data_IF_324171412628
#
_entry.id   IF_324171412628
#
_cell.length_a   1.000
_cell.length_b   1.000
_cell.length_c   1.000
_cell.angle_alpha   90.00
_cell.angle_beta   90.00
_cell.angle_gamma   90.00
#
_symmetry.space_group_name_H-M   'P 1'
#
loop_
_entity.id
_entity.type
_entity.pdbx_description
1 polymer ?
#
# COMPACT_ATOMS: atom_id res chain seq x y z
N UNK A 1 3.93 3.88 -12.73
CA UNK A 1 4.35 2.52 -12.03
C UNK A 1 4.62 1.34 -12.83
N UNK A 2 4.56 0.74 -14.18
CA UNK A 2 5.20 -0.05 -14.74
C UNK A 2 6.53 0.82 -14.98
N UNK A 3 6.69 1.53 -15.66
CA UNK A 3 8.34 2.27 -15.95
C UNK A 3 9.21 2.50 -14.26
N UNK A 4 8.50 2.85 -13.11
CA UNK A 4 9.12 2.69 -11.68
C UNK A 4 9.84 1.06 -11.34
N UNK A 5 8.47 0.17 -11.84
CA UNK A 5 9.05 -1.72 -11.45
C UNK A 5 10.01 -1.89 -12.32
N UNK A 6 9.70 -1.46 -13.42
CA UNK A 6 11.01 -1.97 -14.87
C UNK A 6 12.50 -1.55 -13.92
N UNK A 7 12.53 -0.50 -14.19
CA UNK A 7 13.67 -0.09 -13.21
C UNK A 7 14.02 -0.57 -12.36
N UNK A 8 12.89 -1.04 -11.03
CA UNK A 8 13.54 -1.83 -10.19
C UNK A 8 13.91 -3.31 -10.44
N UNK A 9 13.48 -3.42 -10.95
CA UNK A 9 13.65 -4.92 -11.83
C UNK A 9 15.23 -4.95 -12.60
N UNK A 10 15.74 -3.99 -13.20
CA UNK A 10 16.63 -3.74 -13.88
C UNK A 10 17.67 -3.38 -13.61
N UNK A 11 18.01 -2.89 -12.57
CA UNK A 11 18.90 -2.09 -11.67
C UNK A 11 19.21 -2.97 -10.38
N UNK A 12 18.70 -3.90 -9.60
CA UNK A 12 18.28 -4.64 -8.77
C UNK A 12 18.70 -3.90 -7.32
N UNK A 13 18.22 -2.64 -7.33
CA UNK A 13 18.14 -1.82 -6.39
C UNK A 13 16.90 -1.73 -5.70
N UNK A 14 17.33 -1.56 -4.03
CA UNK A 14 15.70 -1.55 -3.50
C UNK A 14 14.87 -0.44 -3.53
N UNK A 15 13.89 -0.21 -3.81
CA UNK A 15 12.87 0.79 -3.41
C UNK A 15 11.94 1.23 -1.89
N UNK A 16 12.02 2.18 -1.60
CA UNK A 16 11.43 2.87 -0.01
C UNK A 16 10.15 2.75 -0.62
N UNK A 17 8.85 2.11 0.61
CA UNK A 17 7.92 2.71 1.03
C UNK A 17 7.54 3.60 2.23
N UNK A 18 7.44 4.54 2.41
CA UNK A 18 7.47 5.62 3.75
C UNK A 18 6.40 6.25 3.15
N UNK A 19 6.09 7.26 4.31
CA UNK A 19 5.17 8.29 4.82
C UNK A 19 4.20 8.07 6.04
N UNK A 20 3.48 8.90 6.17
CA UNK A 20 2.67 9.23 7.56
C UNK A 20 1.85 7.64 7.92
N UNK A 21 1.44 7.35 8.97
CA UNK A 21 0.98 6.16 9.62
C UNK A 21 -0.87 6.40 8.80
N UNK A 22 -1.39 7.18 8.81
CA UNK A 22 -2.76 8.06 8.55
C UNK A 22 -2.63 9.32 7.46
N UNK A 23 -3.64 9.68 7.05
CA UNK A 23 -3.61 10.81 6.41
C UNK A 23 -4.14 11.47 7.25
N UNK A 24 -3.76 12.95 7.53
CA UNK A 24 -4.35 13.89 8.90
C UNK A 24 -4.81 15.04 8.37
N UNK A 25 -4.13 15.27 7.28
CA UNK A 25 -4.11 16.61 6.82
C UNK A 25 -3.67 16.99 5.41
N UNK A 26 -3.64 17.74 4.45
CA UNK A 26 -3.29 18.23 3.08
C UNK A 26 -1.70 18.59 3.80
N UNK A 27 -1.28 19.47 4.02
CA UNK A 27 -0.11 20.25 4.71
C UNK A 27 0.32 19.25 5.45
N UNK A 28 0.44 18.63 5.92
CA UNK A 28 1.14 17.39 6.73
C UNK A 28 1.55 16.78 5.77
N UNK A 29 0.96 16.26 4.95
CA UNK A 29 0.94 14.53 3.94
C UNK A 29 2.17 15.41 3.00
N UNK A 30 2.00 16.17 1.97
CA UNK A 30 2.47 17.15 1.53
C UNK A 30 4.31 17.35 2.14
N UNK A 31 4.13 17.93 3.40
CA UNK A 31 5.62 18.32 3.77
C UNK A 31 5.97 17.18 4.00
N UNK A 32 5.66 15.87 4.60
CA UNK A 32 6.25 14.85 4.82
C UNK A 32 6.72 14.10 3.15
N UNK A 33 6.17 14.03 2.42
CA UNK A 33 6.76 13.64 1.28
C UNK A 33 7.58 14.70 0.37
N UNK A 34 7.46 15.79 0.21
CA UNK A 34 8.48 16.74 -0.06
C UNK A 34 9.82 16.31 0.98
N UNK A 35 9.98 16.05 2.23
CA UNK A 35 11.32 15.70 2.72
C UNK A 35 11.68 14.13 2.60
N UNK A 36 10.75 13.52 2.03
CA UNK A 36 10.95 12.03 1.67
C UNK A 36 11.75 11.98 0.41
N UNK A 37 11.24 12.41 -0.76
CA UNK A 37 11.54 12.83 -2.01
C UNK A 37 13.18 13.58 -1.82
N UNK A 38 13.39 14.73 -1.34
CA UNK A 38 14.08 15.15 -1.13
C UNK A 38 15.54 14.14 -0.36
N UNK A 39 15.25 13.40 0.96
CA UNK A 39 16.03 12.63 1.01
C UNK A 39 16.36 11.31 0.14
N UNK A 40 15.22 10.68 -0.22
CA UNK A 40 15.43 9.38 -1.56
C UNK A 40 16.35 10.03 -2.65
N UNK A 41 15.83 11.11 -3.19
CA UNK A 41 16.52 11.93 -4.57
C UNK A 41 18.19 12.32 -3.79
N UNK A 42 18.65 12.64 -2.84
CA UNK A 42 19.63 12.11 -2.04
C UNK A 42 20.26 11.27 -2.43
N UNK A 43 19.54 10.02 -1.70
CA UNK A 43 20.23 8.34 -1.83
C UNK A 43 20.28 8.10 -3.36
N UNK A 44 19.41 8.43 -4.16
CA UNK A 44 19.37 7.83 -5.26
C UNK A 44 18.03 6.53 -4.92
N UNK A 45 17.52 6.74 -3.89
CA UNK A 45 16.76 5.55 -3.69
C UNK A 45 15.22 5.94 -4.25
N UNK A 46 14.90 5.17 -4.77
CA UNK A 46 13.43 5.18 -5.76
C UNK A 46 12.41 4.99 -4.56
N UNK A 47 11.34 5.81 -4.78
CA UNK A 47 10.29 5.64 -3.24
C UNK A 47 8.48 5.81 -3.66
N UNK A 48 8.32 5.42 -3.10
CA UNK A 48 6.64 5.08 -3.02
C UNK A 48 5.92 5.73 -1.80
N UNK A 49 5.22 6.91 -1.96
CA UNK A 49 4.89 7.27 -1.25
C UNK A 49 3.36 6.77 -0.25
N UNK A 50 3.85 6.46 1.10
CA UNK A 50 2.91 5.32 1.87
C UNK A 50 1.84 6.20 2.76
N UNK A 51 0.25 6.23 2.97
CA UNK A 51 -0.45 6.55 3.96
C UNK A 51 -1.35 5.88 3.49
N UNK A 52 -2.53 5.82 4.99
CA UNK A 52 -3.62 4.94 5.27
C UNK A 52 -4.71 6.42 5.13
N UNK A 53 -5.27 5.85 4.20
CA UNK A 53 -6.55 6.96 4.35
C UNK A 53 -7.69 6.92 5.10
N UNK A 54 -7.70 5.36 6.06
CA UNK A 54 -8.74 5.11 6.97
C UNK A 54 -7.83 4.04 7.87
N UNK A 55 -7.84 3.94 9.35
CA UNK A 55 -7.45 3.02 10.24
C UNK A 55 -8.98 2.78 10.64
N UNK A 56 -8.48 1.20 10.58
CA UNK A 56 -9.85 0.26 10.79
C UNK A 56 -9.26 -0.69 12.01
N UNK A 57 -7.84 -0.68 12.63
CA UNK A 57 -7.78 -1.59 13.53
C UNK A 57 -6.95 -1.10 14.88
N UNK A 58 -8.20 0.54 15.46
CA UNK A 58 -7.29 1.30 16.52
C UNK A 58 -7.91 0.24 18.32
N UNK A 59 -6.99 0.33 19.12
CA UNK A 59 -7.13 0.02 19.88
C UNK A 59 -8.64 0.58 21.22
N UNK A 60 -8.76 1.66 20.82
CA UNK A 60 -10.33 2.27 21.75
C UNK A 60 -10.96 2.69 20.23
N UNK A 61 -12.29 3.40 20.62
CA UNK A 61 -13.30 3.56 19.81
C UNK A 61 -13.42 4.91 19.55
N UNK A 62 -13.01 5.47 20.66
CA UNK A 62 -12.56 7.31 20.44
C UNK A 62 -11.48 7.36 19.52
N UNK A 63 -10.92 6.91 19.18
CA UNK A 63 -9.13 6.92 18.17
C UNK A 63 -9.77 7.57 17.15
N UNK A 64 -8.50 8.05 16.85
CA UNK A 64 -8.77 9.25 15.15
C UNK A 64 -8.61 7.81 14.11
N UNK A 65 -9.31 7.64 13.24
CA UNK A 65 -9.62 6.68 12.08
C UNK A 65 -9.33 7.33 11.07
N UNK A 66 -8.99 8.84 10.76
CA UNK A 66 -9.10 9.64 9.72
C UNK A 66 -9.87 10.87 9.61
N UNK A 67 -10.12 11.41 8.39
CA UNK A 67 -10.24 12.53 7.83
C UNK A 67 -11.42 12.79 6.75
N UNK A 68 -11.91 11.30 6.16
CA UNK A 68 -13.23 10.55 5.08
C UNK A 68 -11.98 10.33 4.54
N UNK A 69 -12.91 9.58 4.09
CA UNK A 69 -12.39 8.23 3.05
C UNK A 69 -11.96 9.13 2.03
N UNK A 70 -12.53 9.92 0.98
CA UNK A 70 -12.62 10.52 0.02
C UNK A 70 -11.51 11.70 -0.32
N UNK A 71 -11.34 12.56 0.95
CA UNK A 71 -10.42 13.33 1.13
C UNK A 71 -9.35 13.22 1.42
N UNK A 72 -8.68 11.79 1.97
CA UNK A 72 -7.88 11.38 2.54
C UNK A 72 -7.26 10.90 1.10
N UNK A 73 -7.96 10.08 -0.15
CA UNK A 73 -7.51 9.93 -1.24
C UNK A 73 -7.12 10.81 -2.00
N UNK A 74 -7.92 11.81 -2.09
CA UNK A 74 -7.99 13.15 -2.39
C UNK A 74 -6.38 13.67 -2.23
N UNK A 75 -5.80 13.58 -1.29
CA UNK A 75 -4.63 14.46 -0.73
C UNK A 75 -3.40 12.99 -0.65
N UNK A 76 -4.02 11.94 -1.55
CA UNK A 76 -2.74 10.89 -1.35
C UNK A 76 -2.24 11.02 -3.31
N UNK A 77 -3.59 11.34 -3.78
CA UNK A 77 -3.58 11.87 -5.17
C UNK A 77 -3.04 13.10 -5.82
N UNK A 78 -3.20 13.76 -4.93
CA UNK A 78 -2.42 15.32 -5.08
C UNK A 78 -1.05 15.02 -4.66
N UNK A 79 -0.32 14.54 -3.60
CA UNK A 79 1.26 14.08 -3.42
C UNK A 79 2.11 13.09 -4.26
N UNK A 80 1.07 12.28 -5.14
CA UNK A 80 1.50 11.67 -6.25
C UNK A 80 1.37 12.41 -7.25
N UNK A 81 0.51 13.29 -7.66
CA UNK A 81 1.05 14.18 -8.44
C UNK A 81 1.72 15.88 -8.68
N UNK A 82 1.83 15.92 -7.16
CA UNK A 82 2.83 17.18 -6.51
C UNK A 82 3.94 16.68 -7.01
N UNK A 83 5.04 15.38 -6.50
CA UNK A 83 5.91 15.09 -6.44
C UNK A 83 6.58 14.13 -7.60
N UNK A 84 5.23 13.62 -8.43
CA UNK A 84 5.62 12.60 -9.58
C UNK A 84 6.32 11.24 -8.60
N UNK A 85 5.58 10.95 -7.86
CA UNK A 85 5.63 9.30 -7.04
C UNK A 85 4.79 8.61 -7.17
N UNK A 86 4.87 7.69 -7.38
CA UNK A 86 3.81 6.14 -6.66
C UNK A 86 3.13 6.33 -5.23
N UNK A 87 1.98 6.21 -5.26
CA UNK A 87 1.38 6.27 -4.07
C UNK A 87 0.73 4.81 -3.79
N UNK A 88 0.74 4.07 -2.18
CA UNK A 88 0.49 3.21 -1.70
C UNK A 88 -0.95 3.75 -0.63
N UNK A 89 -1.82 2.64 -0.26
CA UNK A 89 -2.71 2.81 0.64
C UNK A 89 -3.32 1.11 1.09
N UNK A 90 -3.57 1.21 2.67
CA UNK A 90 -4.35 -0.02 2.56
C UNK A 90 -5.61 -0.10 2.41
N UNK A 91 -6.49 -1.10 2.08
CA UNK A 91 -7.79 -1.34 2.41
C UNK A 91 -8.02 -2.24 2.83
N UNK A 92 -9.16 -2.21 3.80
CA UNK A 92 -9.70 -3.00 5.05
C UNK A 92 -11.48 -3.45 4.24
N UNK A 93 -11.89 -3.51 3.55
CA UNK A 93 -13.45 -3.94 2.81
C UNK A 93 -13.22 -3.89 1.19
N UNK A 94 -13.97 -4.71 1.06
CA UNK A 94 -14.09 -5.25 -0.62
C UNK A 94 -14.27 -4.09 -1.24
N UNK A 95 -15.40 -2.56 -1.10
CA UNK A 95 -15.72 -1.26 -1.41
C UNK A 95 -14.37 -0.98 -1.49
N UNK A 96 -13.83 -1.08 -0.58
CA UNK A 96 -12.23 0.21 -0.59
C UNK A 96 -11.52 -0.08 -1.91
N UNK A 97 -11.74 -1.51 -2.38
CA UNK A 97 -10.75 -1.55 -3.58
C UNK A 97 -11.20 -0.72 -4.65
N UNK A 98 -12.08 -0.25 -4.86
CA UNK A 98 -12.53 0.18 -6.24
C UNK A 98 -12.09 1.69 -5.80
N UNK A 99 -12.73 1.90 -4.92
CA UNK A 99 -12.92 3.27 -4.05
C UNK A 99 -11.90 3.67 -4.32
N UNK A 100 -10.41 3.37 -3.27
CA UNK A 100 -9.00 3.92 -3.17
C UNK A 100 -8.54 3.73 -4.86
N UNK A 101 -8.44 2.57 -5.99
CA UNK A 101 -7.67 2.09 -6.60
C UNK A 101 -7.96 3.65 -7.65
N UNK A 102 -9.38 4.26 -8.02
CA UNK A 102 -9.25 5.95 -8.74
C UNK A 102 -7.95 7.23 -8.45
N UNK A 103 -7.14 6.78 -6.81
CA UNK A 103 -6.62 7.81 -6.59
C UNK A 103 -5.14 6.99 -5.98
N UNK A 104 -4.61 6.08 -5.81
CA UNK A 104 -3.48 5.55 -5.62
C UNK A 104 -2.99 4.42 -6.71
N UNK A 105 -1.59 4.15 -6.89
CA UNK A 105 -0.89 3.03 -7.89
C UNK A 105 -1.24 1.71 -7.05
N UNK A 106 -1.19 1.69 -6.05
CA UNK A 106 -1.04 0.72 -5.03
C UNK A 106 -1.75 -0.09 -4.18
N UNK A 107 -2.83 -0.87 -3.67
CA UNK A 107 -3.12 -1.43 -2.86
C UNK A 107 -2.94 -2.30 -2.07
N UNK A 108 -2.50 -1.78 -0.31
CA UNK A 108 -2.26 -2.70 0.58
C UNK A 108 -3.43 -3.51 1.06
N UNK A 109 -2.98 -5.30 1.11
CA UNK A 109 -3.83 -5.89 2.26
C UNK A 109 -2.91 -5.95 3.44
N UNK A 110 -3.81 -5.43 4.71
CA UNK A 110 -3.30 -5.64 5.93
C UNK A 110 -2.71 -7.19 6.23
N UNK A 111 -2.03 -7.42 7.19
CA UNK A 111 -1.44 -8.64 7.71
C UNK A 111 -2.77 -9.68 7.99
N UNK A 112 -3.82 -8.60 8.77
CA UNK A 112 -4.53 -9.54 9.16
C UNK A 112 -5.78 -10.03 8.36
N UNK A 113 -5.57 -9.26 7.44
CA UNK A 113 -7.03 -9.31 6.50
C UNK A 113 -6.51 -10.09 4.94
N UNK A 114 -4.69 -10.65 4.87
CA UNK A 114 -4.39 -11.44 3.87
C UNK A 114 -4.92 -12.93 3.69
N UNK A 115 -5.84 -13.14 4.31
CA UNK A 115 -6.04 -14.42 3.73
C UNK A 115 -7.83 -14.49 3.10
N UNK A 116 -7.99 -12.84 3.24
CA UNK A 116 -9.77 -12.78 3.14
C UNK A 116 -9.96 -12.71 1.52
N UNK A 117 -10.16 -13.92 1.20
CA UNK A 117 -10.66 -13.66 -0.38
C UNK A 117 -11.34 -13.33 -1.39
N UNK A 118 -12.08 -12.57 -0.57
CA UNK A 118 -13.01 -11.46 -1.41
C UNK A 118 -12.44 -10.39 -1.38
N UNK A 119 -12.15 -10.03 -0.82
CA UNK A 119 -10.83 -8.46 -0.26
C UNK A 119 -9.65 -8.69 -1.50
N UNK A 120 -9.16 -9.44 -1.40
CA UNK A 120 -7.55 -9.90 -1.94
C UNK A 120 -8.20 -10.11 -3.70
N UNK A 121 -9.21 -10.59 -4.14
CA UNK A 121 -9.76 -10.73 -5.29
C UNK A 121 -10.32 -9.07 -5.94
N UNK A 122 -11.34 -8.52 -4.57
CA UNK A 122 -11.73 -7.24 -5.36
C UNK A 122 -10.10 -6.70 -5.51
N UNK A 123 -9.40 -6.00 -4.50
CA UNK A 123 -8.05 -5.74 -4.92
C UNK A 123 -7.28 -5.95 -6.24
N UNK A 124 -7.06 -7.65 -6.81
CA UNK A 124 -6.79 -7.83 -7.90
C UNK A 124 -7.39 -7.50 -9.12
N UNK A 125 -8.79 -7.24 -8.93
CA UNK A 125 -9.82 -7.28 -10.32
C UNK A 125 -9.87 -4.95 -10.72
N UNK A 126 -9.04 -4.76 -9.55
CA UNK A 126 -8.45 -3.53 -10.23
C UNK A 126 -7.83 -3.09 -11.01
N UNK A 127 -7.14 -4.10 -10.84
CA UNK A 127 -5.47 -3.95 -11.92
C UNK A 127 -4.25 -3.10 -11.75
N UNK A 128 -4.69 -2.69 -10.50
CA UNK A 128 -3.36 -2.34 -9.37
C UNK A 128 -2.52 -2.88 -9.14
N UNK A 129 -1.69 -2.19 -8.57
CA UNK A 129 -0.33 -3.22 -8.15
C UNK A 129 -1.19 -3.82 -6.86
N UNK A 130 -0.68 -4.63 -6.30
CA UNK A 130 -1.37 -5.34 -4.52
C UNK A 130 -0.33 -6.09 -3.97
N UNK A 131 0.31 -5.22 -2.35
CA UNK A 131 1.15 -5.49 -2.04
C UNK A 131 0.28 -5.94 -0.96
N UNK A 132 0.77 -7.49 -1.10
CA UNK A 132 0.05 -8.48 0.62
C UNK A 132 1.24 -8.15 1.13
N UNK A 133 0.41 -7.84 2.18
CA UNK A 133 1.08 -8.03 3.69
C UNK A 133 1.10 -9.32 4.50
N UNK A 134 2.52 -10.11 4.92
CA UNK A 134 2.38 -11.23 5.31
C UNK A 134 1.95 -11.40 6.91
N UNK A 135 0.88 -11.99 7.01
CA UNK A 135 0.28 -12.33 8.60
C UNK A 135 1.13 -12.89 9.32
N UNK A 136 1.76 -12.54 10.61
CA UNK A 136 2.14 -13.11 11.44
C UNK A 136 2.25 -14.42 11.78
N UNK A 137 0.76 -14.38 11.48
CA UNK A 137 0.65 -16.19 12.18
C UNK A 137 0.19 -17.48 10.89
N UNK A 138 1.23 -16.75 10.12
CA UNK A 138 2.07 -16.91 8.94
C UNK A 138 3.15 -17.60 8.13
N UNK A 139 3.07 -19.55 7.82
CA UNK A 139 4.55 -19.44 7.61
C UNK A 139 4.86 -18.54 6.27
N UNK A 140 6.03 -18.30 5.40
CA UNK A 140 6.37 -17.80 4.43
C UNK A 140 5.79 -18.13 3.13
N UNK A 141 5.65 -19.98 2.90
CA UNK A 141 5.69 -20.77 2.19
C UNK A 141 4.22 -20.73 1.92
N UNK A 142 2.85 -20.17 2.83
CA UNK A 142 1.66 -20.17 2.39
C UNK A 142 1.41 -19.39 2.16
N UNK A 143 1.86 -18.10 2.08
CA UNK A 143 1.98 -16.29 1.71
C UNK A 143 1.67 -16.55 -0.34
N UNK A 144 2.04 -17.84 -0.97
CA UNK A 144 1.90 -18.82 -2.48
C UNK A 144 0.19 -18.22 -2.52
N UNK A 145 -0.36 -18.63 -1.34
CA UNK A 145 -2.07 -18.75 -1.46
C UNK A 145 -2.75 -17.52 -2.11
N UNK A 146 -2.31 -16.82 -1.35
CA UNK A 146 -2.19 -14.98 -1.46
C UNK A 146 -2.13 -14.14 -3.02
N UNK A 147 -1.05 -14.90 -3.55
CA UNK A 147 -0.46 -14.49 -4.64
C UNK A 147 -0.98 -15.43 -5.34
N UNK A 148 -1.59 -16.76 -5.57
CA UNK A 148 -2.21 -17.16 -6.23
C UNK A 148 -3.90 -16.49 -6.67
N UNK A 149 -4.20 -15.93 -5.43
CA UNK A 149 -5.73 -15.72 -5.65
C UNK A 149 -5.30 -14.29 -6.40
N UNK A 150 -4.53 -13.33 -6.63
CA UNK A 150 -4.50 -12.34 -7.41
C UNK A 150 -3.97 -12.88 -8.79
N UNK A 151 -3.24 -13.50 -9.11
CA UNK A 151 -2.50 -13.95 -10.53
C UNK A 151 -3.58 -14.53 -11.13
N UNK A 152 -5.16 -15.63 -10.27
CA UNK A 152 -6.03 -16.50 -10.66
C UNK A 152 -6.93 -15.80 -11.48
N UNK A 153 -7.29 -14.07 -10.57
CA UNK A 153 -7.81 -13.17 -11.16
C UNK A 153 -7.67 -12.44 -12.13
N UNK A 154 -6.05 -12.55 -12.93
CA UNK A 154 -5.80 -12.01 -14.18
C UNK A 154 -4.50 -10.90 -13.49
N UNK A 155 -3.98 -10.62 -12.46
CA UNK A 155 -3.56 -9.91 -12.48
C UNK A 155 -1.75 -10.66 -11.45
N UNK A 156 -0.84 -10.12 -12.60
CA UNK A 156 0.21 -10.09 -11.82
C UNK A 156 1.09 -9.22 -11.66
N UNK A 157 0.75 -8.16 -10.88
CA UNK A 157 1.27 -6.96 -10.35
C UNK A 157 1.40 -7.06 -8.78
N UNK A 158 2.27 -8.43 -7.76
CA UNK A 158 1.79 -8.26 -6.34
C UNK A 158 3.30 -8.07 -5.78
N UNK A 159 3.20 -7.51 -4.96
CA UNK A 159 4.67 -7.42 -3.95
C UNK A 159 4.02 -8.22 -3.12
N UNK A 160 4.81 -8.81 -1.94
CA UNK A 160 4.58 -9.21 -0.53
C UNK A 160 5.66 -8.63 0.09
N UNK A 161 5.10 -7.90 1.60
CA UNK A 161 5.69 -7.63 2.52
C UNK A 161 6.20 -8.27 3.45
N UNK A 162 7.01 -8.51 3.91
CA UNK A 162 7.35 -9.38 5.55
C UNK A 162 7.49 -8.50 6.51
N UNK A 163 6.87 -8.96 7.37
CA UNK A 163 7.04 -8.11 8.77
C UNK A 163 6.70 -9.11 10.04
N UNK A 164 7.40 -10.34 9.39
CA UNK A 164 7.77 -11.10 10.70
C UNK A 164 6.90 -12.47 11.02
N UNK A 165 7.26 -13.48 11.99
CA UNK A 165 6.35 -14.75 12.39
C UNK A 165 6.17 -14.42 13.93
N UNK A 166 5.32 -15.42 14.28
CA UNK A 166 4.76 -15.95 15.44
C UNK A 166 4.54 -16.95 15.42
N UNK A 167 4.62 -17.49 16.57
CA UNK A 167 3.96 -19.58 17.40
C UNK A 167 5.44 -20.04 16.33
N UNK A 168 6.65 -19.89 16.16
CA UNK A 168 8.23 -20.48 15.67
C UNK A 168 7.58 -21.13 14.21
N UNK A 169 7.30 -19.95 13.31
CA UNK A 169 7.53 -20.16 12.20
C UNK A 169 8.97 -19.75 11.53
#
# INVERSE_FOLDING_TARGET
MKQFVKRQTESNQFFLLAGPCAIEGEDMALRIAEHLVEVTNRLQLPFVFKGSFKKANRSRLDSFTGIGNEKALQILRKVGETFDVPTVTDIHEVSDATMAAEYVDVLQIPAFLVRQTDLVVAAANTGKYVNLKKGQFMSPESMQHAVTKVTASGNNNTWITDRGTMFGY
#
